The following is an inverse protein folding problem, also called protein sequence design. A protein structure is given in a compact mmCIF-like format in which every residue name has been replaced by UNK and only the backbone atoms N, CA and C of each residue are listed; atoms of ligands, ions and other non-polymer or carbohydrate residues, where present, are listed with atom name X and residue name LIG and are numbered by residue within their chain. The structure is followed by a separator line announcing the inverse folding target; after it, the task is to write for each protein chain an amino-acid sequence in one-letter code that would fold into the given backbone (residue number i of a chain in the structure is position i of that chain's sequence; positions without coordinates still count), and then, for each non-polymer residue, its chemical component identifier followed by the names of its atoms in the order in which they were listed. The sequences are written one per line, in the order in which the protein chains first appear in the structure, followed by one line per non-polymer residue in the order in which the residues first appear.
data_IF_579673858712
#
_entry.id   IF_579673858712
#
_cell.length_a   1.000
_cell.length_b   1.000
_cell.length_c   1.000
_cell.angle_alpha   90.00
_cell.angle_beta   90.00
_cell.angle_gamma   90.00
#
_symmetry.space_group_name_H-M   'P 1'
#
loop_
_entity.id
_entity.type
_entity.pdbx_description
1 polymer ?
#
# COMPACT_ATOMS: atom_id res chain seq x y z
N UNK A 1 -0.76 14.13 11.08
CA UNK A 1 -1.53 13.48 10.04
C UNK A 1 -1.65 12.39 10.52
N UNK A 2 -3.81 12.20 10.26
CA UNK A 2 -4.35 11.20 11.17
C UNK A 2 -4.11 10.00 10.58
N UNK A 3 -4.74 8.57 11.07
CA UNK A 3 -4.97 7.76 10.60
C UNK A 3 -5.72 7.75 9.26
N UNK A 4 -6.69 8.78 9.16
CA UNK A 4 -7.92 8.22 7.71
C UNK A 4 -6.96 8.92 6.58
N UNK A 5 -6.17 10.34 6.85
CA UNK A 5 -5.23 10.74 5.83
C UNK A 5 -4.10 10.26 5.13
N UNK A 6 -3.52 9.40 6.48
CA UNK A 6 -2.44 8.26 5.95
C UNK A 6 -2.94 6.67 4.54
N UNK A 7 -4.14 6.72 5.35
CA UNK A 7 -4.70 5.91 4.81
C UNK A 7 -5.36 6.38 3.30
N UNK A 8 -5.77 7.18 3.07
CA UNK A 8 -6.19 7.72 1.54
C UNK A 8 -5.07 8.36 1.28
N UNK A 9 -3.98 8.80 1.78
CA UNK A 9 -2.50 9.24 0.81
C UNK A 9 -2.21 7.73 0.38
N UNK A 10 -2.21 6.77 0.62
CA UNK A 10 -1.56 5.22 0.71
C UNK A 10 -2.39 4.49 -0.38
N UNK A 11 -3.62 4.57 -0.41
CA UNK A 11 -4.70 3.51 -0.78
C UNK A 11 -4.70 3.32 -2.18
N UNK A 12 -4.24 4.22 -2.83
CA UNK A 12 -4.81 4.69 -4.53
C UNK A 12 -3.94 5.15 -5.29
N UNK A 13 -4.03 4.62 -6.83
CA UNK A 13 -3.14 5.09 -8.15
C UNK A 13 -1.99 4.63 -7.96
N UNK A 14 -1.96 3.21 -7.76
CA UNK A 14 -1.02 2.23 -7.87
C UNK A 14 -0.39 1.40 -8.89
N UNK A 15 0.78 1.52 -9.95
CA UNK A 15 0.70 0.71 -10.69
C UNK A 15 1.28 -0.79 -10.37
N UNK A 16 -0.24 -1.75 -9.77
CA UNK A 16 0.07 -2.81 -9.19
C UNK A 16 -0.36 -4.03 -10.12
N UNK A 17 0.35 -5.18 -10.36
CA UNK A 17 0.36 -6.56 -10.67
C UNK A 17 -0.81 -7.25 -9.79
N UNK A 18 -2.08 -7.53 -10.36
CA UNK A 18 -3.19 -7.61 -9.44
C UNK A 18 -2.76 -9.00 -8.81
N UNK A 19 -2.33 -9.93 -9.73
CA UNK A 19 -2.39 -11.23 -9.48
C UNK A 19 -1.14 -11.44 -8.29
N UNK A 20 -0.30 -10.68 -7.76
CA UNK A 20 1.11 -10.20 -7.12
C UNK A 20 0.47 -9.93 -5.85
N UNK A 21 -0.33 -8.97 -6.23
CA UNK A 21 -1.37 -8.09 -4.99
C UNK A 21 -1.56 -8.52 -4.67
N UNK A 22 -2.97 -8.94 -5.10
CA UNK A 22 -4.11 -10.29 -4.45
C UNK A 22 -3.04 -11.58 -3.81
N UNK A 23 -2.39 -12.21 -3.82
CA UNK A 23 -1.16 -12.87 -3.27
C UNK A 23 -0.55 -12.13 -1.97
N UNK A 24 -0.47 -10.88 -1.74
CA UNK A 24 0.22 -10.34 -0.79
C UNK A 24 -0.69 -10.78 0.89
N UNK A 25 0.24 -10.76 1.59
CA UNK A 25 0.33 -10.86 3.27
C UNK A 25 0.06 -9.78 3.58
N UNK A 26 1.12 -8.26 3.43
CA UNK A 26 0.86 -7.10 4.19
C UNK A 26 1.15 -6.27 2.67
N UNK A 27 0.75 -4.83 3.17
CA UNK A 27 0.81 -3.55 1.87
C UNK A 27 2.08 -2.55 3.05
N UNK A 28 2.98 -2.32 2.20
CA UNK A 28 3.72 -1.55 2.97
C UNK A 28 3.34 -0.11 2.16
N UNK A 29 2.90 1.28 2.92
CA UNK A 29 2.99 2.85 2.44
C UNK A 29 4.34 2.76 3.04
N UNK A 30 5.54 3.65 1.89
CA UNK A 30 6.69 3.77 1.26
C UNK A 30 6.94 5.38 1.12
N UNK A 31 7.63 5.89 1.94
CA UNK A 31 8.05 7.30 1.95
C UNK A 31 9.72 7.45 2.12
N UNK A 32 10.69 7.63 1.07
CA UNK A 32 11.72 7.90 1.00
C UNK A 32 12.47 6.50 1.57
N UNK A 33 11.98 5.44 0.71
CA UNK A 33 12.32 4.18 0.90
C UNK A 33 12.19 3.22 2.39
N UNK A 34 11.49 4.17 3.26
CA UNK A 34 11.19 3.57 4.49
C UNK A 34 10.26 2.89 4.83
N UNK A 35 9.40 2.47 5.46
CA UNK A 35 7.87 1.89 5.84
C UNK A 35 7.27 2.79 6.55
N UNK A 36 6.43 3.75 6.48
CA UNK A 36 5.77 4.52 7.23
C UNK A 36 4.34 3.93 7.82
N UNK A 37 4.00 3.07 7.33
CA UNK A 37 2.45 2.13 7.42
C UNK A 37 2.78 0.90 6.81
N UNK A 38 1.35 -0.04 7.79
CA UNK A 38 1.38 -1.32 7.29
C UNK A 38 -0.12 -1.54 7.53
N UNK A 39 -0.43 -2.26 5.92
CA UNK A 39 -1.75 -2.57 5.97
C UNK A 39 -2.15 -3.96 5.63
N UNK A 40 -3.26 -4.92 5.88
CA UNK A 40 -3.36 -6.26 5.95
C UNK A 40 -5.15 -6.52 5.41
N UNK A 41 -4.80 -7.66 5.00
CA UNK A 41 -6.70 -7.98 4.21
C UNK A 41 -6.85 -6.73 2.92
N UNK A 42 -5.40 -6.45 2.66
CA UNK A 42 -6.10 -5.61 1.49
C UNK A 42 -6.75 -6.17 0.11
N UNK A 43 -7.62 -5.43 -0.41
CA UNK A 43 -8.53 -6.33 -1.26
C UNK A 43 -8.13 -5.40 -2.52
N UNK A 44 -7.35 -5.45 -3.72
CA UNK A 44 -7.69 -4.63 -5.25
C UNK A 44 -8.03 -4.27 -5.76
N UNK A 45 -8.82 -3.46 -5.97
CA UNK A 45 -9.85 -2.69 -7.20
C UNK A 45 -9.04 -1.96 -7.82
N UNK A 46 -10.01 -2.23 -9.46
CA UNK A 46 -9.91 -0.75 -10.02
C UNK A 46 -9.63 0.36 -9.42
N UNK A 47 -8.99 1.42 -9.53
CA UNK A 47 -8.67 3.05 -8.77
C UNK A 47 -10.20 3.65 -9.19
N UNK A 48 -10.32 4.21 -8.62
CA UNK A 48 -11.57 5.26 -8.40
C UNK A 48 -12.88 4.52 -8.14
N UNK A 49 -13.05 3.19 -7.96
CA UNK A 49 -14.09 2.84 -7.70
C UNK A 49 -14.70 2.22 -6.17
N UNK A 50 -13.63 3.29 -5.39
CA UNK A 50 -14.70 2.82 -4.06
C UNK A 50 -14.48 4.30 -3.74
N UNK A 51 -15.29 5.16 -2.63
CA UNK A 51 -15.94 6.23 -1.62
C UNK A 51 -14.13 6.74 -1.34
N UNK A 52 -13.97 7.87 -1.81
CA UNK A 52 -12.24 8.05 -1.35
C UNK A 52 -13.00 9.88 -0.71
N UNK A 53 -12.13 10.30 0.25
CA UNK A 53 -12.10 11.37 0.20
C UNK A 53 -11.84 12.62 -0.73
N UNK A 54 -11.66 13.32 -0.42
CA UNK A 54 -11.34 14.54 -1.57
C UNK A 54 -9.83 14.80 -1.16
N UNK A 55 -9.12 14.97 -2.46
CA UNK A 55 -7.56 14.76 -1.98
C UNK A 55 -7.06 15.70 -2.56
N UNK A 56 -5.83 16.94 -1.98
CA UNK A 56 -5.67 18.05 -2.45
C UNK A 56 -4.84 18.01 -3.94
N UNK A 57 -4.73 16.89 -4.60
CA UNK A 57 -3.74 16.75 -5.99
C UNK A 57 -4.68 15.68 -6.64
N UNK A 58 -6.10 15.59 -6.90
CA UNK A 58 -7.00 14.82 -8.14
C UNK A 58 -6.61 15.87 -9.29
N UNK A 59 -5.40 15.45 -10.21
CA UNK A 59 -5.36 16.23 -11.22
C UNK A 59 -6.20 16.17 -12.16
N UNK A 60 -7.14 17.22 -12.49
CA UNK A 60 -8.22 17.68 -14.06
C UNK A 60 -8.89 16.56 -14.53
N UNK A 61 -7.70 15.79 -14.80
CA UNK A 61 -8.36 14.57 -16.05
C UNK A 61 -8.45 12.91 -15.41
N UNK A 62 -9.62 12.58 -15.87
CA UNK A 62 -9.94 11.44 -15.75
C UNK A 62 -9.11 10.56 -15.18
N UNK A 63 -9.78 9.58 -14.33
CA UNK A 63 -8.68 8.35 -13.62
C UNK A 63 -8.70 7.08 -14.18
N UNK A 64 -7.12 7.56 -14.54
CA UNK A 64 -6.87 5.86 -15.20
C UNK A 64 -7.40 4.82 -14.80
N UNK A 65 -8.04 3.68 -15.04
CA UNK A 65 -8.60 2.58 -14.77
C UNK A 65 -7.70 1.70 -14.97
N UNK A 66 -6.45 1.54 -15.34
CA UNK A 66 -4.98 0.81 -15.22
C UNK A 66 -4.43 0.32 -14.06
N UNK A 67 -4.84 2.10 -13.38
CA UNK A 67 -4.37 2.27 -11.84
C UNK A 67 -5.12 0.95 -10.91
N UNK A 68 -4.62 1.25 -9.52
CA UNK A 68 -5.23 -0.27 -8.69
C UNK A 68 -4.96 0.77 -7.36
N UNK A 69 -6.55 0.53 -6.75
CA UNK A 69 -6.58 1.02 -5.70
C UNK A 69 -6.74 -0.22 -4.05
N UNK A 70 -6.11 -0.34 -3.19
CA UNK A 70 -6.78 -1.10 -1.99
C UNK A 70 -7.47 -0.60 -1.28
N UNK A 71 -8.61 -1.67 -0.26
CA UNK A 71 -9.28 -1.53 0.40
C UNK A 71 -8.57 -2.46 1.44
N UNK A 72 -8.17 -1.79 2.80
CA UNK A 72 -7.07 -2.94 3.74
C UNK A 72 -7.39 -2.06 5.02
N UNK A 73 -6.65 -3.36 6.14
CA UNK A 73 -6.88 -2.73 7.24
C UNK A 73 -5.08 -2.29 7.71
N UNK A 74 -5.37 -1.60 8.54
CA UNK A 74 -4.10 -1.46 9.78
C UNK A 74 -3.86 -2.75 10.17
N UNK A 75 -2.25 -2.90 10.11
CA UNK A 75 -1.84 -4.30 10.82
C UNK A 75 -1.74 -3.88 11.94
N UNK A 76 -1.68 -5.03 12.54
CA UNK A 76 -1.93 -5.11 14.49
C UNK A 76 -0.51 -4.68 14.92
N UNK A 77 -0.46 -4.24 16.15
CA UNK A 77 1.21 -3.21 16.71
C UNK A 77 1.95 -4.10 16.65
N UNK A 78 1.76 -5.01 16.90
CA UNK A 78 3.19 -6.36 17.08
C UNK A 78 3.71 -5.75 15.32
N UNK A 79 2.69 -6.61 14.74
CA UNK A 79 3.37 -6.14 13.10
C UNK A 79 3.18 -4.62 12.69
N UNK A 80 2.82 -3.89 12.77
CA UNK A 80 3.81 -2.46 12.61
C UNK A 80 4.78 -2.14 13.63
N UNK A 81 5.24 -2.31 14.93
CA UNK A 81 6.19 -2.31 15.17
C UNK A 81 7.29 -3.43 14.58
N UNK A 82 7.22 -4.19 14.00
CA UNK A 82 8.31 -5.23 13.47
C UNK A 82 8.96 -4.50 11.86
N UNK A 83 8.09 -3.42 11.33
CA UNK A 83 8.06 -2.98 10.17
C UNK A 83 8.26 -1.51 9.47
N UNK A 84 7.47 -1.18 10.40
CA UNK A 84 7.62 0.65 10.49
C UNK A 84 9.23 1.21 10.66
N UNK A 85 9.56 2.19 9.82
CA UNK A 85 11.11 2.91 10.26
C UNK A 85 12.06 2.07 9.08
N UNK A 86 11.81 0.63 9.11
CA UNK A 86 13.00 -0.38 8.32
C UNK A 86 13.01 0.27 6.87
N UNK A 87 13.64 -0.27 6.09
CA UNK A 87 13.93 -0.24 4.76
C UNK A 87 13.21 -0.85 3.49
N UNK A 88 12.55 -0.48 3.42
CA UNK A 88 11.69 -1.63 1.89
C UNK A 88 12.06 -2.42 1.27
N UNK A 89 13.49 -2.20 1.11
CA UNK A 89 14.59 -2.96 0.34
C UNK A 89 15.27 -3.82 0.70
N UNK A 90 15.50 -3.49 1.97
CA UNK A 90 15.67 -5.00 3.12
C UNK A 90 15.09 -6.07 2.88
N UNK A 91 13.16 -5.91 3.03
CA UNK A 91 12.40 -6.48 3.34
C UNK A 91 11.83 -7.19 2.00
N UNK A 92 11.92 -6.56 0.80
CA UNK A 92 11.44 -6.95 -0.46
C UNK A 92 12.10 -7.03 -1.36
N UNK A 93 13.36 -7.15 -1.41
CA UNK A 93 14.34 -7.44 -2.13
C UNK A 93 14.33 -6.23 -3.77
N UNK A 94 13.27 -5.75 -3.58
CA UNK A 94 12.67 -4.97 -4.70
C UNK A 94 13.29 -3.52 -4.64
N UNK A 95 13.05 -2.96 -5.39
CA UNK A 95 13.90 -1.32 -5.92
C UNK A 95 12.80 -0.37 -5.03
N UNK A 96 13.19 0.60 -5.43
CA UNK A 96 11.80 1.83 -5.20
C UNK A 96 10.42 1.85 -5.29
N UNK A 97 9.63 0.91 -5.20
CA UNK A 97 8.40 1.19 -5.79
C UNK A 97 7.52 2.25 -4.18
N UNK A 98 6.81 3.34 -4.65
CA UNK A 98 6.26 3.95 -3.62
C UNK A 98 5.02 2.89 -2.42
N UNK A 99 4.96 1.77 -3.19
CA UNK A 99 3.79 0.67 -2.63
C UNK A 99 4.61 -0.50 -2.86
N UNK A 100 5.07 -1.16 -1.73
CA UNK A 100 5.78 -2.31 -1.81
C UNK A 100 5.05 -3.19 -1.22
N UNK A 101 4.65 -4.93 -1.64
CA UNK A 101 4.16 -6.14 -0.65
C UNK A 101 4.70 -7.55 -0.69
N UNK A 102 4.38 -8.06 0.33
CA UNK A 102 5.39 -9.38 0.52
C UNK A 102 4.04 -10.07 0.24
N UNK A 103 4.57 -11.41 -0.34
CA UNK A 103 4.07 -12.92 -0.83
C UNK A 103 3.71 -13.41 0.75
N UNK A 104 2.14 -14.37 0.56
CA UNK A 104 1.61 -14.58 2.30
C UNK A 104 3.04 -16.29 1.94
N UNK A 105 3.45 -16.76 1.89
CA UNK A 105 4.40 -17.87 1.43
C UNK A 105 5.66 -17.05 1.92
N UNK A 106 5.87 -16.29 1.95
CA UNK A 106 7.62 -15.88 2.04
C UNK A 106 7.59 -16.26 3.27
N UNK A 107 8.24 -17.00 3.85
CA UNK A 107 9.13 -17.62 5.74
C UNK A 107 9.52 -15.95 5.90
N UNK A 108 8.85 -15.82 7.13
CA UNK A 108 8.99 -15.05 8.21
C UNK A 108 10.45 -15.18 8.51
N UNK A 109 11.29 -14.18 8.54
CA UNK A 109 13.08 -14.03 9.67
C UNK A 109 12.39 -13.56 11.25
#
# INVERSE_FOLDING_TARGET
MTKTERYELTRAFWNADIERANKAKYVFAVYHGRIVEVFKDAQWMPAGSTFMAPRPYDGDGPVDKRKREFVGQFASTAVRNKFIGKSVAKITNLGQNPVSYIPKDKKEW
#
